data_IF_765561873201
#
_entry.id   IF_765561873201
#
_cell.length_a   1.000
_cell.length_b   1.000
_cell.length_c   1.000
_cell.angle_alpha   90.00
_cell.angle_beta   90.00
_cell.angle_gamma   90.00
#
_symmetry.space_group_name_H-M   'P 1'
#
loop_
_entity.id
_entity.type
_entity.pdbx_description
1 polymer ?
#
# COMPACT_ATOMS: atom_id res chain seq x y z
N UNK A 1 -13.63 27.96 9.93
CA UNK A 1 -13.87 26.37 11.14
C UNK A 1 -14.81 26.13 11.16
N UNK A 2 -16.02 26.13 11.57
CA UNK A 2 -17.19 25.66 11.84
C UNK A 2 -17.25 24.54 10.19
N UNK A 3 -17.11 24.93 9.23
CA UNK A 3 -17.47 24.09 7.66
C UNK A 3 -16.77 22.66 7.60
N UNK A 4 -15.19 23.22 8.18
CA UNK A 4 -13.78 21.90 7.85
C UNK A 4 -14.26 20.90 8.98
N UNK A 5 -14.87 21.38 10.01
CA UNK A 5 -15.20 20.41 10.83
C UNK A 5 -16.14 19.44 10.75
N UNK A 6 -17.71 20.17 10.24
CA UNK A 6 -18.64 19.29 9.40
C UNK A 6 -18.28 18.45 8.52
N UNK A 7 -17.28 18.79 7.62
CA UNK A 7 -16.59 17.75 6.34
C UNK A 7 -15.93 16.91 7.06
N UNK A 8 -14.95 17.18 8.02
CA UNK A 8 -14.02 16.02 8.49
C UNK A 8 -14.99 14.49 9.29
N UNK A 9 -16.21 15.05 10.07
CA UNK A 9 -17.46 14.38 10.70
C UNK A 9 -17.82 13.66 9.82
N UNK A 10 -18.67 14.17 8.47
CA UNK A 10 -19.00 13.28 7.75
C UNK A 10 -18.00 12.84 6.93
N UNK A 11 -16.62 12.49 6.37
CA UNK A 11 -16.05 11.57 6.16
C UNK A 11 -15.53 10.98 6.95
N UNK A 12 -15.56 11.17 8.11
CA UNK A 12 -15.88 10.35 9.04
C UNK A 12 -16.96 8.69 10.04
N UNK A 13 -17.91 9.24 9.50
CA UNK A 13 -19.13 8.49 8.87
C UNK A 13 -19.30 7.53 8.04
N UNK A 14 -18.89 8.63 6.79
CA UNK A 14 -18.95 7.63 5.31
C UNK A 14 -17.90 6.46 5.56
N UNK A 15 -16.40 7.06 5.80
CA UNK A 15 -15.58 5.70 5.83
C UNK A 15 -15.54 4.80 6.43
N UNK A 16 -16.03 4.85 7.55
CA UNK A 16 -16.30 3.81 8.75
C UNK A 16 -15.11 3.84 9.45
N UNK A 17 -14.46 5.18 9.91
CA UNK A 17 -13.24 5.90 10.38
C UNK A 17 -13.58 5.42 11.91
N UNK A 18 -12.61 4.79 13.04
CA UNK A 18 -12.49 4.92 14.30
C UNK A 18 -12.42 6.17 14.82
N UNK A 19 -11.59 7.20 13.98
CA UNK A 19 -11.30 8.05 14.53
C UNK A 19 -11.62 9.47 13.43
N UNK A 20 -11.87 10.68 13.94
CA UNK A 20 -11.65 11.62 13.02
C UNK A 20 -10.25 12.09 12.77
N UNK A 21 -10.12 12.18 10.82
CA UNK A 21 -8.80 12.39 9.69
C UNK A 21 -8.71 13.79 10.18
N UNK A 22 -7.19 13.42 10.78
CA UNK A 22 -6.06 14.51 10.67
C UNK A 22 -6.24 15.17 9.52
N UNK A 23 -5.59 16.40 10.01
CA UNK A 23 -5.35 17.48 8.90
C UNK A 23 -4.18 17.03 7.72
N UNK A 24 -4.01 15.63 7.58
CA UNK A 24 -3.03 15.28 6.34
C UNK A 24 -3.94 14.37 5.86
N UNK A 25 -4.67 13.58 6.61
CA UNK A 25 -5.69 12.38 5.58
C UNK A 25 -6.99 13.35 5.30
N UNK A 26 -7.08 14.95 5.45
CA UNK A 26 -8.31 15.51 5.30
C UNK A 26 -7.82 15.84 3.62
N UNK A 27 -6.50 16.49 3.68
CA UNK A 27 -5.71 16.71 1.89
C UNK A 27 -5.73 15.91 1.32
N UNK A 28 -5.36 14.44 1.36
CA UNK A 28 -5.70 13.63 1.12
C UNK A 28 -7.00 13.36 0.07
N UNK A 29 -7.92 13.36 0.89
CA UNK A 29 -9.96 13.47 0.76
C UNK A 29 -10.04 14.34 -0.18
N UNK A 30 -9.16 15.66 -0.36
CA UNK A 30 -9.77 17.03 -0.58
C UNK A 30 -8.97 16.83 -2.09
N UNK A 31 -7.67 16.37 -1.84
CA UNK A 31 -6.89 15.97 -3.74
C UNK A 31 -7.68 15.17 -4.66
N UNK A 32 -8.16 14.00 -3.46
CA UNK A 32 -8.88 12.72 -4.82
C UNK A 32 -10.03 13.53 -5.18
N UNK A 33 -10.79 14.16 -4.15
CA UNK A 33 -12.16 15.16 -4.69
C UNK A 33 -12.24 15.75 -5.77
N UNK A 34 -10.82 16.75 -5.86
CA UNK A 34 -10.67 17.96 -6.44
C UNK A 34 -10.13 17.70 -7.48
N UNK A 35 -9.07 16.97 -7.25
CA UNK A 35 -7.94 17.24 -8.25
C UNK A 35 -8.23 15.28 -9.75
N UNK A 36 -8.62 14.34 -8.89
CA UNK A 36 -8.66 13.24 -9.31
C UNK A 36 -10.11 13.29 -9.67
N UNK A 37 -11.40 13.93 -9.07
CA UNK A 37 -12.60 13.99 -9.63
C UNK A 37 -13.35 12.90 -9.01
N UNK A 38 -12.57 11.83 -7.91
CA UNK A 38 -13.32 10.79 -8.07
C UNK A 38 -14.65 11.09 -7.12
N UNK A 39 -15.81 10.39 -7.50
CA UNK A 39 -16.99 10.10 -6.19
C UNK A 39 -17.06 9.58 -4.92
N UNK A 40 -17.56 10.33 -3.93
CA UNK A 40 -17.61 9.53 -2.54
C UNK A 40 -17.79 7.92 -2.52
N UNK A 41 -18.46 7.12 -3.36
CA UNK A 41 -18.40 5.88 -3.37
C UNK A 41 -16.98 5.09 -3.94
N UNK A 42 -16.36 5.72 -5.16
CA UNK A 42 -14.74 5.37 -5.02
C UNK A 42 -13.76 5.08 -4.12
N UNK A 43 -14.23 6.53 -3.35
CA UNK A 43 -13.27 6.48 -2.47
C UNK A 43 -13.52 5.40 -1.04
N UNK A 44 -14.72 5.33 -0.90
CA UNK A 44 -15.57 4.31 -0.22
C UNK A 44 -15.08 2.81 -0.45
N UNK A 45 -15.28 2.31 -1.85
CA UNK A 45 -14.53 1.14 -2.25
C UNK A 45 -13.09 0.50 -2.31
N UNK A 46 -12.51 1.83 -2.79
CA UNK A 46 -10.95 1.83 -2.18
C UNK A 46 -10.23 1.90 -0.80
N UNK A 47 -11.24 2.34 0.27
CA UNK A 47 -11.15 1.99 1.49
C UNK A 47 -11.64 0.52 2.16
N UNK A 48 -12.85 0.04 1.42
CA UNK A 48 -13.19 -1.01 1.69
C UNK A 48 -12.89 -2.41 1.08
N UNK A 49 -11.75 -1.99 -0.12
CA UNK A 49 -10.40 -2.73 -0.85
C UNK A 49 -8.59 -3.06 0.42
N UNK A 50 -8.61 -1.53 0.96
CA UNK A 50 -8.29 -1.18 1.76
C UNK A 50 -8.08 -2.52 3.22
N UNK A 51 -9.64 -2.19 3.58
CA UNK A 51 -9.69 -2.99 5.08
C UNK A 51 -9.79 -4.63 4.47
N UNK A 52 -10.50 -5.30 3.17
CA UNK A 52 -9.88 -6.30 2.74
C UNK A 52 -8.48 -7.10 2.42
N UNK A 53 -7.76 -5.77 1.72
CA UNK A 53 -6.63 -6.49 2.10
C UNK A 53 -5.57 -6.41 3.45
N UNK A 54 -5.47 -5.36 4.48
CA UNK A 54 -5.21 -5.23 5.49
C UNK A 54 -5.56 -5.18 7.02
N UNK A 55 -6.77 -5.66 6.47
CA UNK A 55 -7.81 -5.29 8.03
C UNK A 55 -8.28 -3.99 8.57
N UNK A 56 -7.92 -2.94 8.34
CA UNK A 56 -7.76 -1.47 8.40
C UNK A 56 -7.86 -0.60 7.65
N UNK A 57 -8.83 0.25 7.74
CA UNK A 57 -8.45 1.53 6.61
C UNK A 57 -7.45 2.63 6.77
N UNK A 58 -6.42 2.29 6.04
CA UNK A 58 -5.26 3.29 5.81
C UNK A 58 -5.98 4.17 4.61
N UNK A 59 -5.23 5.33 4.76
CA UNK A 59 -5.18 6.44 3.57
C UNK A 59 -4.25 6.29 2.75
N UNK A 60 -2.65 5.77 3.41
CA UNK A 60 -1.79 5.78 2.41
C UNK A 60 -2.25 4.29 0.94
N UNK A 61 -2.38 3.61 1.57
CA UNK A 61 -3.37 1.91 0.71
C UNK A 61 -4.12 2.54 -0.15
N UNK A 62 -5.56 3.19 0.40
CA UNK A 62 -6.42 3.78 -0.41
C UNK A 62 -5.89 4.79 -1.60
N UNK A 63 -4.92 5.55 -1.43
CA UNK A 63 -4.24 6.28 -2.44
C UNK A 63 -3.70 5.26 -3.32
N UNK A 64 -3.16 4.63 -3.29
CA UNK A 64 -2.59 3.56 -4.10
C UNK A 64 -3.15 3.04 -5.07
N UNK A 65 -4.46 2.48 -4.46
CA UNK A 65 -5.90 1.99 -4.68
C UNK A 65 -6.02 3.22 -6.05
N UNK A 66 -6.96 3.72 -5.60
CA UNK A 66 -6.92 4.90 -6.36
C UNK A 66 -6.12 5.29 -7.67
N UNK A 67 -4.92 5.24 -7.17
CA UNK A 67 -4.10 5.65 -8.44
C UNK A 67 -4.10 4.91 -9.43
N UNK A 68 -4.45 4.04 -9.04
CA UNK A 68 -4.23 2.18 -9.88
C UNK A 68 -5.24 2.51 -10.98
N UNK A 69 -6.61 2.83 -10.24
CA UNK A 69 -7.75 3.22 -10.82
C UNK A 69 -7.66 3.99 -12.03
N UNK A 70 -7.15 5.57 -11.39
CA UNK A 70 -6.96 6.97 -12.40
C UNK A 70 -5.85 5.73 -13.78
N UNK A 71 -4.76 4.92 -13.41
CA UNK A 71 -3.91 4.64 -14.63
C UNK A 71 -4.53 3.81 -15.62
N UNK A 72 -5.74 2.94 -14.94
CA UNK A 72 -5.99 1.88 -15.60
C UNK A 72 -7.63 2.45 -16.63
N UNK A 73 -7.72 3.84 -16.07
CA UNK A 73 -8.95 4.24 -17.11
C UNK A 73 -8.23 4.55 -18.27
N UNK A 74 -6.90 5.74 -17.84
CA UNK A 74 -6.37 6.50 -19.11
C UNK A 74 -5.86 5.23 -20.22
N UNK A 75 -5.67 3.83 -19.38
CA UNK A 75 -5.31 2.82 -20.38
C UNK A 75 -6.64 2.29 -20.95
N UNK A 76 -7.72 2.44 -21.09
CA UNK A 76 -8.82 2.11 -21.34
C UNK A 76 -9.21 2.78 -22.64
N UNK A 77 -9.43 3.93 -22.79
CA UNK A 77 -8.91 5.25 -23.75
C UNK A 77 -7.90 5.14 -24.84
N UNK A 78 -6.74 5.16 -24.65
CA UNK A 78 -6.22 4.75 -25.15
C UNK A 78 -5.73 3.42 -25.47
N UNK A 79 -5.29 3.17 -26.37
CA UNK A 79 -4.60 1.93 -26.76
C UNK A 79 -3.21 2.01 -26.85
N UNK A 80 -3.08 1.42 -25.69
CA UNK A 80 -1.80 1.51 -24.83
C UNK A 80 -0.64 1.54 -26.02
N UNK A 81 0.16 2.27 -25.74
CA UNK A 81 1.80 2.88 -26.15
C UNK A 81 2.37 2.02 -25.29
N UNK A 82 2.14 1.03 -24.52
CA UNK A 82 3.31 0.20 -23.86
C UNK A 82 4.41 1.15 -23.19
N UNK A 83 4.10 2.25 -22.37
CA UNK A 83 5.10 1.87 -21.32
C UNK A 83 5.79 0.46 -20.29
N UNK A 84 6.84 -0.09 -21.69
CA UNK A 84 7.34 -0.78 -21.21
C UNK A 84 8.04 -0.77 -20.03
N UNK A 85 8.03 -1.41 -18.77
CA UNK A 85 8.71 -2.16 -17.93
C UNK A 85 9.64 -2.34 -18.88
N UNK A 86 10.90 -1.64 -19.53
CA UNK A 86 11.90 -2.17 -20.13
C UNK A 86 12.60 -3.24 -19.78
N UNK A 87 11.92 -4.54 -19.94
CA UNK A 87 12.86 -5.84 -20.19
C UNK A 87 13.81 -5.55 -20.67
N UNK A 88 14.70 -4.62 -20.16
CA UNK A 88 16.59 -4.69 -21.55
C UNK A 88 16.74 -5.87 -21.82
N UNK A 89 16.47 -6.90 -22.86
CA UNK A 89 16.83 -7.87 -23.53
C UNK A 89 18.45 -8.06 -23.58
N UNK A 90 19.29 -7.37 -22.62
CA UNK A 90 20.80 -7.84 -22.60
C UNK A 90 21.24 -9.58 -21.89
N UNK A 91 20.80 -9.56 -23.76
CA UNK A 91 22.02 -11.07 -23.82
C UNK A 91 23.26 -10.49 -23.49
N UNK A 92 23.98 -11.15 -22.53
CA UNK A 92 25.49 -10.83 -22.40
C UNK A 92 25.72 -9.73 -21.17
N UNK A 93 25.83 -10.57 -19.66
CA UNK A 93 26.84 -10.88 -19.17
C UNK A 93 26.17 -11.85 -18.31
N UNK A 94 26.85 -12.82 -17.69
CA UNK A 94 27.13 -13.95 -16.37
C UNK A 94 27.31 -13.07 -15.20
N UNK A 95 26.35 -13.09 -14.65
CA UNK A 95 26.41 -13.48 -12.68
C UNK A 95 25.08 -13.75 -12.05
N UNK A 96 25.44 -14.69 -11.77
CA UNK A 96 24.97 -15.78 -10.56
C UNK A 96 23.21 -15.05 -10.29
N UNK A 97 22.11 -15.96 -10.46
CA UNK A 97 20.65 -16.18 -9.69
C UNK A 97 21.18 -15.62 -8.30
N UNK A 98 20.93 -14.65 -7.43
CA UNK A 98 21.20 -13.90 -6.47
C UNK A 98 19.51 -14.77 -5.58
N UNK A 99 19.82 -15.81 -5.45
CA UNK A 99 18.45 -16.16 -4.54
C UNK A 99 18.39 -15.04 -3.78
N UNK A 100 17.22 -14.58 -3.20
CA UNK A 100 15.74 -14.51 -2.93
C UNK A 100 15.39 -15.76 -1.97
N UNK A 101 16.78 -16.02 -0.95
CA UNK A 101 16.25 -17.12 -0.04
C UNK A 101 17.24 -16.93 1.07
N UNK A 102 16.21 -16.35 2.25
CA UNK A 102 16.53 -16.25 3.31
C UNK A 102 16.90 -17.81 3.80
N UNK A 103 17.98 -17.76 4.01
CA UNK A 103 18.55 -19.46 4.56
C UNK A 103 18.27 -19.09 5.85
N UNK A 104 17.43 -19.69 6.29
CA UNK A 104 16.97 -19.91 7.65
C UNK A 104 17.82 -20.47 8.09
N UNK A 105 18.02 -21.67 8.25
CA UNK A 105 19.17 -22.70 8.69
C UNK A 105 20.30 -22.18 9.40
N UNK A 106 20.86 -20.89 8.94
CA UNK A 106 22.24 -20.41 10.14
C UNK A 106 21.48 -19.64 11.14
N UNK A 107 20.14 -19.22 11.00
CA UNK A 107 19.88 -18.56 11.85
C UNK A 107 19.51 -19.64 13.28
N UNK A 108 18.71 -21.04 12.87
CA UNK A 108 18.08 -22.25 13.14
C UNK A 108 19.72 -22.58 14.09
N UNK A 109 20.52 -22.40 13.54
CA UNK A 109 22.29 -23.65 13.78
C UNK A 109 22.25 -22.59 15.48
N UNK A 110 22.68 -21.13 14.89
CA UNK A 110 23.05 -20.28 15.72
C UNK A 110 21.89 -19.61 17.33
N UNK A 111 20.75 -20.33 17.18
CA UNK A 111 19.86 -19.93 18.45
C UNK A 111 20.20 -21.53 19.18
N UNK A 112 19.74 -22.64 18.13
CA UNK A 112 20.07 -24.13 18.95
C UNK A 112 21.44 -24.23 19.99
N UNK A 113 22.41 -23.45 18.91
CA UNK A 113 23.82 -23.72 19.70
C UNK A 113 24.19 -22.44 20.92
N UNK A 114 23.28 -21.91 21.17
CA UNK A 114 23.04 -20.98 21.89
C UNK A 114 22.12 -21.60 23.35
N UNK A 115 21.24 -21.99 22.61
CA UNK A 115 20.15 -22.88 23.81
C UNK A 115 21.24 -24.36 23.98
N UNK A 116 22.04 -25.03 23.75
CA UNK A 116 22.60 -26.21 24.10
C UNK A 116 23.90 -25.24 25.31
N UNK A 117 24.74 -24.06 24.58
CA UNK A 117 25.80 -23.28 25.64
C UNK A 117 25.13 -22.89 26.64
N UNK A 118 23.71 -22.81 27.74
CA UNK A 118 23.02 -22.75 28.58
C UNK A 118 22.69 -23.80 29.64
N UNK A 119 23.61 -24.91 28.92
CA UNK A 119 22.95 -25.70 29.49
C UNK A 119 24.12 -26.51 30.63
N UNK A 120 25.27 -26.34 30.05
CA UNK A 120 26.77 -26.56 30.31
C UNK A 120 27.88 -25.94 30.98
N UNK A 121 27.05 -25.05 32.17
CA UNK A 121 28.11 -24.00 32.96
C UNK A 121 27.34 -24.36 34.20
N UNK A 122 27.80 -25.22 34.54
CA UNK A 122 27.25 -25.65 36.34
C UNK A 122 28.63 -26.70 36.68
#
# INVERSE_FOLDING_TARGET
IKKKQREKEYYKNFLGLSKLPSEAEYAHIKTWKEEYKFSDEEIKDAFLKTVKAIGSPSFSYANAILLSWKSDEVHMLEPKKETKKKATKNKFTDYKQTKGRYDYSEIEKKYLEKLQKKGENK
#
